data_IF_871409374781
#
_entry.id   IF_871409374781
#
_cell.length_a   1.000
_cell.length_b   1.000
_cell.length_c   1.000
_cell.angle_alpha   90.00
_cell.angle_beta   90.00
_cell.angle_gamma   90.00
#
_symmetry.space_group_name_H-M   'P 1'
#
loop_
_entity.id
_entity.type
_entity.pdbx_description
1 polymer ?
#
# COMPACT_ATOMS: atom_id res chain seq x y z
N UNK A 1 4.66 -10.31 -5.73
CA UNK A 1 3.00 -10.83 -5.87
C UNK A 1 3.14 -10.58 -7.40
N UNK A 2 2.50 -11.66 -7.85
CA UNK A 2 2.16 -11.67 -9.45
C UNK A 2 1.25 -11.79 -10.45
N UNK A 3 1.54 -10.68 -11.04
CA UNK A 3 0.10 -10.18 -11.75
C UNK A 3 0.35 -10.69 -13.15
N UNK A 4 -1.05 -10.97 -13.56
CA UNK A 4 -0.67 -11.23 -15.33
C UNK A 4 -0.82 -9.93 -16.01
N UNK A 5 0.30 -9.36 -16.69
CA UNK A 5 -0.13 -8.57 -17.44
C UNK A 5 -0.90 -8.72 -19.09
N UNK A 6 -1.77 -7.86 -19.17
CA UNK A 6 -2.01 -8.02 -20.71
C UNK A 6 -1.15 -7.29 -21.83
N UNK A 7 -0.22 -6.50 -21.39
CA UNK A 7 0.63 -6.15 -22.06
C UNK A 7 1.51 -7.08 -22.88
N UNK A 8 2.49 -7.79 -21.63
CA UNK A 8 2.87 -8.90 -21.90
C UNK A 8 2.74 -9.97 -22.31
N UNK A 9 1.25 -10.72 -21.89
CA UNK A 9 0.89 -11.77 -22.25
C UNK A 9 1.30 -12.54 -21.08
N UNK A 10 2.01 -12.53 -19.76
CA UNK A 10 2.99 -13.71 -19.29
C UNK A 10 1.90 -12.64 -17.71
N UNK A 11 2.64 -14.03 -16.80
CA UNK A 11 2.67 -13.40 -15.24
C UNK A 11 4.07 -12.93 -15.28
N UNK A 12 4.05 -10.96 -14.43
CA UNK A 12 4.93 -10.50 -14.16
C UNK A 12 4.50 -9.99 -12.67
N UNK A 13 5.94 -9.45 -12.27
CA UNK A 13 6.03 -9.02 -10.76
C UNK A 13 5.14 -7.78 -10.75
N UNK A 14 4.19 -7.47 -10.26
CA UNK A 14 3.54 -6.86 -10.13
C UNK A 14 4.57 -5.54 -8.71
N UNK A 15 5.04 -4.25 -9.32
CA UNK A 15 5.18 -3.03 -8.65
C UNK A 15 4.09 -1.76 -8.11
N UNK A 16 4.70 -1.65 -6.68
CA UNK A 16 3.79 -0.72 -6.35
C UNK A 16 2.30 -1.09 -6.14
N UNK A 17 2.37 -2.52 -5.17
CA UNK A 17 0.82 -3.06 -5.34
C UNK A 17 -0.13 -2.60 -4.34
N UNK A 18 -0.65 -0.81 -4.17
CA UNK A 18 -1.59 -0.98 -3.46
C UNK A 18 -2.89 -1.35 -3.54
N UNK A 19 -3.74 -1.34 -2.17
CA UNK A 19 -4.88 -1.71 -1.70
C UNK A 19 -5.52 -0.63 -2.01
N UNK A 20 -6.62 -0.72 -2.33
CA UNK A 20 -7.88 0.49 -2.65
C UNK A 20 -9.35 -0.22 -2.38
N UNK A 21 -10.10 0.41 -2.25
CA UNK A 21 -11.39 0.22 -2.38
C UNK A 21 -12.42 0.87 -3.34
N UNK A 22 -12.53 -0.21 -4.24
CA UNK A 22 -13.72 0.35 -5.70
C UNK A 22 -14.64 0.96 -5.15
N UNK A 23 -15.25 2.14 -5.79
CA UNK A 23 -16.43 2.79 -5.54
C UNK A 23 -17.97 2.23 -5.59
N UNK A 24 -17.76 0.76 -5.98
CA UNK A 24 -18.71 -0.36 -5.69
C UNK A 24 -18.21 -0.94 -4.12
N UNK A 25 -17.71 -0.57 -3.77
CA UNK A 25 -17.30 -1.12 -2.04
C UNK A 25 -16.79 -2.49 -2.28
N UNK A 26 -16.08 -3.01 -3.48
CA UNK A 26 -15.45 -4.05 -3.67
C UNK A 26 -13.43 -3.69 -3.06
N UNK A 27 -13.02 -4.74 -2.69
CA UNK A 27 -11.82 -4.78 -2.38
C UNK A 27 -10.85 -4.72 -3.95
N UNK A 28 -10.09 -4.04 -3.87
CA UNK A 28 -9.24 -4.38 -5.30
C UNK A 28 -7.61 -3.83 -4.86
N UNK A 29 -7.14 -3.93 -5.83
CA UNK A 29 -5.54 -3.85 -5.67
C UNK A 29 -5.11 -3.17 -6.97
N UNK A 30 -4.73 -1.90 -6.47
CA UNK A 30 -3.74 -1.27 -7.71
C UNK A 30 -2.11 -1.45 -7.65
N UNK A 31 -1.86 -1.89 -9.28
CA UNK A 31 -0.22 -2.13 -8.80
C UNK A 31 0.34 -1.60 -10.52
N UNK A 32 1.46 -1.81 -10.49
CA UNK A 32 2.25 -1.60 -12.25
C UNK A 32 3.04 -2.72 -12.47
N UNK A 33 3.12 -2.86 -13.47
CA UNK A 33 4.00 -4.35 -14.52
C UNK A 33 5.24 -3.65 -14.00
N UNK A 34 6.23 -4.54 -13.58
CA UNK A 34 7.63 -4.44 -13.24
C UNK A 34 8.41 -4.45 -14.97
N UNK A 35 7.57 -5.17 -16.34
CA UNK A 35 7.78 -5.06 -17.59
C UNK A 35 7.68 -3.70 -18.39
N UNK A 36 6.47 -3.34 -18.50
CA UNK A 36 6.02 -2.49 -19.00
C UNK A 36 5.73 -1.33 -18.36
N UNK A 37 5.48 -1.11 -17.23
CA UNK A 37 4.68 -0.36 -16.82
C UNK A 37 3.42 -0.05 -16.34
N UNK A 38 2.62 -0.78 -17.15
CA UNK A 38 0.78 -0.66 -17.27
C UNK A 38 0.64 -0.74 -16.01
N UNK A 39 -0.29 -0.13 -15.84
CA UNK A 39 -1.47 -0.13 -14.54
C UNK A 39 -2.08 -1.40 -15.12
N UNK A 40 -1.81 -2.02 -13.69
CA UNK A 40 -2.70 -3.39 -13.51
C UNK A 40 -3.54 -2.95 -12.23
N UNK A 41 -4.49 -3.56 -12.06
CA UNK A 41 -5.79 -3.86 -11.22
C UNK A 41 -6.29 -5.27 -11.03
N UNK A 42 -6.05 -5.68 -9.73
CA UNK A 42 -6.65 -6.99 -9.59
C UNK A 42 -7.74 -6.93 -8.79
N UNK A 43 -9.03 -7.31 -9.13
CA UNK A 43 -10.35 -7.64 -8.28
C UNK A 43 -10.43 -8.75 -7.83
N UNK A 44 -9.70 -8.79 -6.22
CA UNK A 44 -9.26 -9.88 -5.97
C UNK A 44 -9.55 -9.62 -4.05
N UNK A 45 -9.86 -10.53 -3.22
CA UNK A 45 -10.42 -10.67 -1.73
C UNK A 45 -8.65 -10.18 -1.23
N UNK A 46 -8.63 -9.37 -0.28
CA UNK A 46 -7.47 -9.78 0.59
C UNK A 46 -7.92 -10.23 1.38
N UNK A 47 -7.97 -11.78 1.89
CA UNK A 47 -8.18 -12.22 2.90
C UNK A 47 -7.15 -12.43 4.34
N UNK A 48 -7.16 -11.12 5.13
CA UNK A 48 -6.17 -10.53 6.05
C UNK A 48 -6.05 -9.30 5.98
N UNK A 49 -6.92 -9.34 7.49
CA UNK A 49 -6.88 -7.66 8.29
C UNK A 49 -5.78 -6.60 7.61
N UNK A 50 -6.57 -5.34 7.48
CA UNK A 50 -6.16 -4.25 6.93
C UNK A 50 -4.18 -4.18 7.24
N UNK A 51 -3.25 -3.99 6.19
CA UNK A 51 -2.18 -2.87 6.46
C UNK A 51 -2.59 -1.32 6.14
N UNK A 52 -3.63 -1.04 7.65
CA UNK A 52 -3.53 0.55 7.97
C UNK A 52 -2.29 0.60 8.37
N UNK A 53 -1.34 0.97 7.44
CA UNK A 53 -0.53 2.25 8.03
C UNK A 53 0.90 1.49 7.06
N UNK A 54 0.82 2.28 6.18
CA UNK A 54 2.27 2.86 5.75
C UNK A 54 2.18 4.43 5.75
N UNK A 55 1.49 4.99 6.94
CA UNK A 55 1.72 6.06 7.19
C UNK A 55 2.23 6.35 8.04
N UNK A 56 3.76 7.04 8.42
CA UNK A 56 4.71 7.90 9.53
C UNK A 56 4.58 7.12 10.33
N UNK A 57 5.79 5.94 10.28
CA UNK A 57 6.88 6.45 11.20
C UNK A 57 7.53 7.38 10.82
N UNK A 58 6.61 8.50 11.51
CA UNK A 58 7.48 9.62 12.16
C UNK A 58 7.66 9.46 13.48
N UNK A 59 9.51 9.41 13.49
CA UNK A 59 9.86 8.82 15.24
C UNK A 59 8.92 9.85 15.96
N UNK A 60 7.88 9.61 17.01
CA UNK A 60 7.32 10.46 18.16
C UNK A 60 8.52 11.01 18.83
N UNK A 61 7.55 12.95 19.01
CA UNK A 61 9.14 13.44 19.13
C UNK A 61 9.11 13.29 20.52
N UNK A 62 10.10 12.98 21.26
CA UNK A 62 10.14 12.78 22.50
C UNK A 62 9.66 13.85 23.29
N UNK A 63 9.09 14.06 24.36
CA UNK A 63 8.06 14.73 24.94
C UNK A 63 9.40 15.43 25.80
N UNK A 64 9.24 17.00 25.23
CA UNK A 64 10.12 17.55 25.77
C UNK A 64 9.32 18.18 27.31
N UNK A 65 10.56 17.37 28.27
CA UNK A 65 10.55 17.21 29.77
C UNK A 65 10.94 18.47 30.27
N UNK A 66 10.91 19.56 30.30
CA UNK A 66 10.67 20.96 31.27
C UNK A 66 10.41 20.62 32.20
N UNK A 67 11.40 20.68 33.29
CA UNK A 67 11.21 20.34 35.14
C UNK A 67 11.16 21.81 34.82
N UNK A 68 10.20 22.44 35.83
CA UNK A 68 9.56 23.78 36.16
C UNK A 68 10.58 24.23 37.15
N UNK A 69 11.06 25.40 37.52
CA UNK A 69 11.51 26.52 37.67
C UNK A 69 10.45 26.40 39.29
N UNK A 70 10.79 25.97 40.56
CA UNK A 70 10.11 26.48 41.91
C UNK A 70 11.36 25.99 42.74
N UNK A 71 11.38 27.28 43.47
CA UNK A 71 12.53 27.39 44.48
C UNK A 71 13.68 28.24 44.71
#
# INVERSE_FOLDING_TARGET
MQGYCVRCKAKQEMLSATRTLMRNGRRAMMGQCACCGTKMSVAGVWDGDAPASQTAERPRPARLTLPAKTG
#
